data_IF_305228078431
#
_entry.id   IF_305228078431
#
_cell.length_a   1.000
_cell.length_b   1.000
_cell.length_c   1.000
_cell.angle_alpha   90.00
_cell.angle_beta   90.00
_cell.angle_gamma   90.00
#
_symmetry.space_group_name_H-M   'P 1'
#
loop_
_entity.id
_entity.type
_entity.pdbx_description
1 polymer ?
#
# COMPACT_ATOMS: atom_id res chain seq x y z
N UNK A 1 8.13 2.20 -11.26
CA UNK A 1 7.11 1.44 -10.25
C UNK A 1 5.61 2.08 -9.99
N UNK A 2 5.47 3.35 -9.62
CA UNK A 2 4.28 3.57 -9.09
C UNK A 2 3.15 3.22 -10.15
N UNK A 3 3.17 3.89 -11.63
CA UNK A 3 2.51 2.95 -12.33
C UNK A 3 2.11 1.58 -12.04
N UNK A 4 3.17 0.93 -12.08
CA UNK A 4 2.92 -0.37 -11.81
C UNK A 4 2.02 -1.04 -10.58
N UNK A 5 2.23 -0.25 -9.49
CA UNK A 5 1.28 -0.53 -8.17
C UNK A 5 0.60 -0.27 -8.80
N UNK A 6 0.43 0.99 -9.40
CA UNK A 6 -1.42 1.71 -9.47
C UNK A 6 -1.88 0.47 -10.05
N UNK A 7 -1.35 -0.11 -11.35
CA UNK A 7 -2.06 -1.36 -11.42
C UNK A 7 -2.61 -2.54 -10.75
N UNK A 8 -1.67 -2.81 -10.56
CA UNK A 8 -1.27 -4.17 -9.32
C UNK A 8 -2.68 -4.21 -8.38
N UNK A 9 -2.81 -2.99 -7.47
CA UNK A 9 -3.64 -2.48 -6.93
C UNK A 9 -5.52 -1.71 -7.60
N UNK A 10 -5.20 -1.84 -8.39
CA UNK A 10 -6.93 -1.66 -8.93
C UNK A 10 -7.77 -0.64 -8.62
N UNK A 11 -8.57 -0.72 -8.02
CA UNK A 11 -9.37 0.12 -6.90
C UNK A 11 -9.46 0.13 -5.58
N UNK A 12 -8.14 -0.53 -5.14
CA UNK A 12 -8.25 -0.96 -3.74
C UNK A 12 -7.15 0.78 -3.48
N UNK A 13 -6.97 1.22 -4.45
CA UNK A 13 -6.35 2.76 -4.36
C UNK A 13 -6.87 4.06 -5.51
N UNK A 14 -7.26 4.99 -4.96
CA UNK A 14 -7.24 6.23 -6.06
C UNK A 14 -6.11 6.11 -7.03
N UNK A 15 -4.85 6.82 -6.52
CA UNK A 15 -3.58 6.79 -7.39
C UNK A 15 -2.50 6.09 -6.59
N UNK A 16 -0.80 6.09 -7.25
CA UNK A 16 0.08 5.60 -6.89
C UNK A 16 1.03 7.14 -6.73
N UNK A 17 1.65 7.47 -6.23
CA UNK A 17 2.38 9.13 -5.92
C UNK A 17 4.07 8.32 -5.25
N UNK A 18 4.97 9.20 -6.03
CA UNK A 18 6.35 9.06 -5.17
C UNK A 18 6.00 10.10 -3.96
N UNK A 19 6.24 9.86 -3.02
CA UNK A 19 6.70 10.96 -1.65
C UNK A 19 7.63 11.95 -0.88
N UNK A 20 7.43 12.74 -1.06
CA UNK A 20 8.84 13.65 -1.28
C UNK A 20 8.92 13.85 0.58
N UNK A 21 7.79 13.44 1.51
CA UNK A 21 8.17 13.62 2.77
C UNK A 21 8.00 12.46 4.37
N UNK A 22 8.40 11.35 3.06
CA UNK A 22 8.53 10.44 3.83
C UNK A 22 9.99 9.96 4.09
N UNK A 23 11.11 9.68 5.40
CA UNK A 23 11.76 9.89 5.94
C UNK A 23 12.14 8.39 5.81
N UNK A 24 11.46 7.23 6.87
CA UNK A 24 12.19 6.04 7.34
C UNK A 24 10.66 5.27 6.87
N UNK A 25 9.62 5.60 6.60
CA UNK A 25 8.13 5.05 5.94
C UNK A 25 8.57 4.61 4.55
N UNK A 26 8.47 2.97 4.88
CA UNK A 26 8.42 2.63 3.04
C UNK A 26 6.99 3.09 2.28
N UNK A 27 6.10 3.67 3.02
CA UNK A 27 4.96 3.96 2.25
C UNK A 27 3.68 4.53 3.21
N UNK A 28 3.10 5.71 3.15
CA UNK A 28 1.92 5.77 3.82
C UNK A 28 0.56 6.28 2.84
N UNK A 29 -0.55 6.20 3.30
CA UNK A 29 -2.07 6.99 3.21
C UNK A 29 -2.25 8.14 2.75
N UNK A 30 -2.43 8.68 2.01
CA UNK A 30 -2.85 10.14 1.76
C UNK A 30 -4.70 10.44 1.63
N UNK A 31 -5.15 11.37 1.72
CA UNK A 31 -5.99 12.13 0.99
C UNK A 31 -6.44 11.76 -0.40
N UNK A 32 -7.20 11.93 -1.42
CA UNK A 32 -6.99 12.31 -3.05
C UNK A 32 -7.60 13.89 -3.01
N UNK A 33 -6.45 14.72 -2.59
CA UNK A 33 -6.42 15.70 -3.13
C UNK A 33 -7.86 16.55 -2.25
N UNK A 34 -8.68 17.45 -2.96
CA UNK A 34 -9.29 18.03 -2.07
C UNK A 34 -10.75 17.37 -1.37
N UNK A 35 -10.71 15.98 -0.95
CA UNK A 35 -11.86 15.14 -0.77
C UNK A 35 -11.38 15.05 0.73
N UNK A 36 -12.75 14.67 1.12
CA UNK A 36 -13.12 14.19 2.50
C UNK A 36 -11.30 13.43 3.35
N UNK A 37 -11.21 13.84 4.48
CA UNK A 37 -10.08 14.10 5.01
C UNK A 37 -10.07 12.01 5.49
N UNK A 38 -9.37 11.44 5.47
CA UNK A 38 -9.31 10.10 5.54
C UNK A 38 -9.74 9.41 6.71
N UNK A 39 -9.42 10.11 8.02
CA UNK A 39 -9.50 9.57 9.32
C UNK A 39 -10.78 10.14 9.64
N UNK A 40 -11.82 11.01 8.93
CA UNK A 40 -12.98 11.25 9.10
C UNK A 40 -13.85 10.68 8.23
N UNK A 41 -13.36 10.09 7.67
CA UNK A 41 -14.32 8.81 6.35
C UNK A 41 -14.12 7.78 6.94
N UNK A 42 -13.50 7.11 7.70
CA UNK A 42 -13.40 6.36 8.41
C UNK A 42 -14.04 5.91 9.56
N UNK A 43 -13.94 7.29 10.12
CA UNK A 43 -14.66 7.17 11.49
C UNK A 43 -16.64 7.09 10.94
N UNK A 44 -16.82 7.84 9.82
CA UNK A 44 -18.43 7.28 9.52
C UNK A 44 -18.51 6.25 8.93
N UNK A 45 -17.46 5.69 8.27
CA UNK A 45 -17.63 4.29 7.48
C UNK A 45 -17.76 2.82 8.66
N UNK A 46 -17.62 3.35 9.95
CA UNK A 46 -17.59 1.98 11.05
C UNK A 46 -19.55 3.02 11.49
N UNK A 47 -19.82 3.51 11.00
CA UNK A 47 -21.19 3.62 11.34
C UNK A 47 -21.75 3.53 9.69
N UNK A 48 -22.19 2.92 9.12
CA UNK A 48 -22.46 3.07 7.27
C UNK A 48 -22.40 4.03 6.69
N UNK A 49 -21.98 5.38 7.32
CA UNK A 49 -21.76 6.85 6.59
C UNK A 49 -21.15 6.89 5.53
N UNK A 50 -19.42 5.90 5.80
CA UNK A 50 -18.52 6.47 4.70
C UNK A 50 -18.59 6.84 3.68
N UNK A 51 -18.37 7.74 3.17
CA UNK A 51 -18.07 7.92 1.57
C UNK A 51 -17.41 7.07 0.50
N UNK A 52 -16.57 6.32 0.87
CA UNK A 52 -15.97 5.38 0.67
C UNK A 52 -14.82 5.67 -0.27
N UNK A 53 -13.84 6.58 0.73
CA UNK A 53 -12.86 7.50 -0.57
C UNK A 53 -11.44 6.37 -0.65
N UNK A 54 -11.07 6.57 -1.53
CA UNK A 54 -10.15 5.75 -1.91
C UNK A 54 -8.64 6.47 -1.96
N UNK A 55 -7.73 6.23 -1.14
CA UNK A 55 -6.55 6.49 -1.03
C UNK A 55 -5.38 6.92 -1.99
N UNK A 56 -5.40 7.54 -2.23
CA UNK A 56 -3.58 8.08 -2.72
C UNK A 56 -2.67 7.29 -1.89
N UNK A 57 -2.04 5.98 -2.50
CA UNK A 57 -0.62 5.43 -2.04
C UNK A 57 0.69 5.89 -2.44
N UNK A 58 1.42 7.14 -1.30
CA UNK A 58 2.65 7.39 -1.14
C UNK A 58 3.66 6.34 -1.15
N UNK A 59 4.80 6.17 -2.08
CA UNK A 59 5.60 5.40 -1.94
C UNK A 59 7.25 6.59 -1.69
N UNK A 60 7.73 6.09 -0.85
CA UNK A 60 9.12 6.25 -0.72
C UNK A 60 10.20 6.05 -1.17
N UNK A 61 10.79 6.54 -2.13
CA UNK A 61 11.59 5.78 -3.54
C UNK A 61 13.61 5.33 -2.43
N UNK A 62 13.65 6.15 -1.35
CA UNK A 62 14.56 6.37 -0.60
C UNK A 62 14.69 5.01 0.90
N UNK A 63 13.61 4.17 0.52
CA UNK A 63 13.41 3.26 1.35
C UNK A 63 13.93 1.85 0.57
N UNK A 64 14.71 1.19 1.36
CA UNK A 64 15.20 0.23 0.97
C UNK A 64 14.74 -1.17 -0.29
N UNK A 65 13.44 -1.23 0.69
CA UNK A 65 12.55 -1.77 0.03
C UNK A 65 11.89 -1.41 -1.35
N UNK A 66 11.75 0.02 -1.37
CA UNK A 66 10.79 0.43 -2.40
C UNK A 66 12.14 0.70 -3.74
N UNK A 67 13.25 0.81 -3.03
CA UNK A 67 14.47 1.15 -4.07
C UNK A 67 14.55 -0.56 -5.17
N UNK A 68 14.98 -1.37 -4.18
CA UNK A 68 14.94 -2.93 -4.71
C UNK A 68 13.95 -3.53 -5.62
N UNK A 69 12.23 -2.94 -4.93
CA UNK A 69 11.44 -3.16 -5.94
C UNK A 69 11.52 -2.16 -7.54
N UNK A 70 12.53 -0.81 -7.36
CA UNK A 70 12.27 -0.43 -8.52
C UNK A 70 13.37 -0.58 -9.61
N UNK A 71 14.68 -0.96 -8.93
CA UNK A 71 16.08 -1.81 -9.05
C UNK A 71 15.34 -3.07 -9.84
N UNK A 72 14.32 -4.12 -9.22
CA UNK A 72 13.91 -4.92 -9.86
C UNK A 72 13.05 -5.22 -11.43
N UNK A 73 13.03 -3.70 -11.53
CA UNK A 73 11.97 -3.31 -12.59
C UNK A 73 10.91 -4.69 -12.88
N UNK A 74 10.79 -5.40 -14.06
CA UNK A 74 9.75 -6.78 -14.82
C UNK A 74 9.83 -7.64 -13.90
N UNK A 75 11.72 -7.73 -13.27
CA UNK A 75 11.86 -9.58 -13.00
C UNK A 75 10.93 -10.08 -12.14
N UNK A 76 10.32 -9.13 -11.44
CA UNK A 76 9.48 -10.04 -10.88
C UNK A 76 8.01 -9.54 -11.16
N UNK A 77 6.95 -10.35 -11.46
CA UNK A 77 6.14 -10.59 -12.44
C UNK A 77 4.54 -11.13 -11.46
N UNK A 78 3.43 -11.03 -12.11
CA UNK A 78 2.57 -11.74 -11.97
C UNK A 78 1.95 -11.67 -10.56
N UNK A 79 1.53 -12.89 -9.90
CA UNK A 79 1.16 -12.83 -8.58
C UNK A 79 2.36 -12.22 -7.70
N UNK A 80 3.22 -12.31 -7.55
CA UNK A 80 5.12 -12.22 -7.01
C UNK A 80 4.68 -10.78 -6.79
N UNK A 81 4.45 -9.86 -8.07
CA UNK A 81 4.00 -8.39 -7.70
C UNK A 81 2.89 -8.62 -7.16
N UNK A 82 2.09 -8.64 -7.57
CA UNK A 82 0.42 -8.28 -6.86
C UNK A 82 0.60 -8.52 -5.22
N UNK A 83 1.06 -9.21 -4.86
CA UNK A 83 1.64 -9.71 -3.35
C UNK A 83 2.23 -8.77 -2.37
N UNK A 84 3.64 -8.32 -3.41
CA UNK A 84 4.14 -7.04 -3.01
C UNK A 84 3.63 -6.01 -2.59
N UNK A 85 2.41 -5.52 -3.94
CA UNK A 85 2.09 -4.27 -4.24
C UNK A 85 0.88 -4.54 -2.88
N UNK A 86 -0.25 -5.48 -2.73
CA UNK A 86 -0.78 -5.50 -1.66
C UNK A 86 0.10 -5.42 -0.23
N UNK A 87 0.80 -6.16 -0.42
CA UNK A 87 1.53 -6.33 1.13
C UNK A 87 1.92 -4.40 1.43
N UNK A 88 2.88 -3.65 0.50
CA UNK A 88 2.90 -2.60 1.03
C UNK A 88 1.76 -1.54 1.54
N UNK A 89 0.32 -1.48 0.41
CA UNK A 89 -0.65 -1.21 0.84
C UNK A 89 -1.31 -1.69 1.96
N UNK A 90 -1.04 -2.84 2.69
CA UNK A 90 -1.31 -3.71 3.68
C UNK A 90 -0.77 -2.69 5.18
N UNK A 91 0.55 -2.56 4.69
CA UNK A 91 1.92 -1.67 5.80
C UNK A 91 0.99 -0.92 6.13
N UNK A 92 1.06 0.69 4.84
CA UNK A 92 0.71 1.28 4.75
C UNK A 92 -0.63 1.98 5.84
N UNK A 93 -1.32 0.91 5.70
CA UNK A 93 -3.28 0.86 6.68
C UNK A 93 -2.20 0.36 8.20
N UNK A 94 -1.58 -0.10 8.28
CA UNK A 94 -1.11 -0.88 9.61
C UNK A 94 -0.58 0.76 10.12
N UNK A 95 0.61 1.07 9.86
CA UNK A 95 1.08 2.22 9.96
C UNK A 95 -0.06 3.38 10.32
N UNK A 96 -1.16 3.32 9.68
CA UNK A 96 -2.20 4.39 9.33
C UNK A 96 -3.38 4.19 11.15
N UNK A 97 -2.67 3.12 11.74
CA UNK A 97 -3.38 2.56 12.61
C UNK A 97 -4.82 1.90 12.36
N UNK A 98 -4.82 1.40 11.00
CA UNK A 98 -6.05 0.26 10.38
C UNK A 98 -5.14 -0.88 10.50
N UNK A 99 -6.27 -2.12 10.42
CA UNK A 99 -6.29 -3.18 9.72
C UNK A 99 -6.12 -3.75 8.62
N UNK A 100 -5.40 -4.37 8.08
CA UNK A 100 -5.49 -4.92 6.63
C UNK A 100 -6.85 -5.37 6.15
N UNK A 101 -7.34 -5.13 4.92
CA UNK A 101 -8.67 -5.44 4.36
C UNK A 101 -8.84 -6.63 4.31
N UNK A 102 -7.76 -7.47 3.90
CA UNK A 102 -7.89 -9.06 4.39
C UNK A 102 -6.63 -9.45 5.29
N UNK A 103 -6.41 -9.57 6.99
CA UNK A 103 -5.81 -10.15 7.78
C UNK A 103 -4.69 -11.30 7.44
N UNK A 104 -5.63 -12.16 6.65
CA UNK A 104 -5.37 -13.51 6.66
C UNK A 104 -4.61 -13.57 5.53
N UNK A 105 -4.92 -12.59 4.25
CA UNK A 105 -4.29 -12.89 3.32
C UNK A 105 -3.21 -12.06 3.24
N UNK A 106 -3.04 -11.25 4.53
CA UNK A 106 -1.89 -10.54 4.60
C UNK A 106 -0.87 -10.99 5.59
N UNK A 107 -1.41 -11.90 6.27
CA UNK A 107 -0.65 -13.02 6.85
C UNK A 107 -0.01 -14.05 6.24
N UNK A 108 -0.62 -14.72 5.22
CA UNK A 108 0.09 -15.55 4.46
C UNK A 108 1.00 -14.97 3.46
N UNK A 109 0.77 -13.95 2.86
CA UNK A 109 1.81 -13.28 1.97
C UNK A 109 2.81 -13.06 2.55
N UNK A 110 2.89 -12.01 4.03
CA UNK A 110 4.12 -12.38 4.62
C UNK A 110 4.84 -13.48 4.53
N UNK A 111 4.34 -14.54 5.20
CA UNK A 111 4.98 -16.16 5.74
C UNK A 111 5.60 -16.33 4.11
N UNK A 112 4.53 -16.47 2.84
CA UNK A 112 5.21 -16.84 1.94
C UNK A 112 6.61 -15.91 1.59
N UNK A 113 6.43 -14.49 1.63
CA UNK A 113 7.82 -13.84 1.39
C UNK A 113 8.84 -14.07 2.37
N UNK A 114 8.55 -13.99 3.97
CA UNK A 114 9.69 -14.68 4.85
C UNK A 114 10.43 -16.17 4.95
N UNK A 115 9.69 -16.89 4.17
CA UNK A 115 9.70 -18.42 3.75
C UNK A 115 10.86 -18.32 2.69
N UNK A 116 10.77 -17.57 1.51
CA UNK A 116 11.87 -17.16 0.53
C UNK A 116 12.74 -16.28 1.09
N UNK A 117 12.98 -15.18 1.91
CA UNK A 117 14.29 -14.64 2.57
C UNK A 117 14.98 -15.59 3.50
N UNK A 118 14.33 -16.19 3.88
CA UNK A 118 15.36 -17.29 4.94
C UNK A 118 16.05 -18.58 4.22
N UNK A 119 15.50 -19.16 3.56
CA UNK A 119 16.62 -19.68 1.96
C UNK A 119 17.25 -19.21 1.27
#
# INVERSE_FOLDING_TARGET
>A
LAARLKEALGAAVSDVKVSTRLVSSAVCLVAPGSGPDLMLDRMLSRRDKGFGVKPVLEINPEHALVARLAEAGTTITGDAFADLAHLLLDQARILDGQTPADPARFAATLNRLAVRGVG
#
